data_IF_335447704395
#
_entry.id   IF_335447704395
#
_cell.length_a   1.000
_cell.length_b   1.000
_cell.length_c   1.000
_cell.angle_alpha   90.00
_cell.angle_beta   90.00
_cell.angle_gamma   90.00
#
_symmetry.space_group_name_H-M   'P 1'
#
loop_
_entity.id
_entity.type
_entity.pdbx_description
1 polymer ?
#
# COMPACT_ATOMS: atom_id res chain seq x y z
N UNK A 1 -16.19 7.65 16.35
CA UNK A 1 -15.77 7.52 14.86
C UNK A 1 -14.74 6.15 15.67
N UNK A 2 -14.21 4.98 15.30
CA UNK A 2 -13.26 4.19 15.64
C UNK A 2 -12.13 4.76 14.69
N UNK A 3 -10.53 5.19 15.23
CA UNK A 3 -9.57 5.57 14.91
C UNK A 3 -9.10 4.48 13.34
N UNK A 4 -8.71 5.14 12.86
CA UNK A 4 -8.22 4.80 11.38
C UNK A 4 -7.32 4.58 11.12
N UNK A 5 -5.96 3.15 11.31
CA UNK A 5 -4.96 3.61 10.86
C UNK A 5 -4.43 3.38 9.52
N UNK A 6 -4.14 4.01 8.99
CA UNK A 6 -3.45 3.73 6.93
C UNK A 6 -1.83 3.34 7.14
N UNK A 7 -1.76 2.04 6.42
CA UNK A 7 -0.36 1.27 5.93
C UNK A 7 -0.69 1.80 4.56
N UNK A 8 0.58 2.69 4.32
CA UNK A 8 1.20 2.92 2.61
C UNK A 8 2.30 1.73 2.66
N UNK A 9 2.03 0.58 1.68
CA UNK A 9 3.26 -0.28 1.32
C UNK A 9 3.64 0.87 0.04
N UNK A 10 4.85 1.12 0.07
CA UNK A 10 5.71 1.73 -0.96
C UNK A 10 6.88 0.76 -1.84
N UNK A 11 6.18 0.78 -2.60
CA UNK A 11 7.74 -0.05 -3.45
C UNK A 11 8.12 0.64 -4.49
N UNK A 12 9.92 0.37 -3.98
CA UNK A 12 10.72 1.06 -4.65
C UNK A 12 11.02 0.10 -6.29
N UNK A 13 10.82 1.42 -7.15
CA UNK A 13 10.63 0.01 -8.57
C UNK A 13 12.09 0.46 -9.19
N UNK A 14 13.16 0.89 -8.33
CA UNK A 14 14.53 0.92 -8.83
C UNK A 14 15.44 -0.15 -9.55
N UNK A 15 14.90 -1.29 -9.54
CA UNK A 15 15.56 -2.65 -9.83
C UNK A 15 14.55 -2.67 -11.39
N UNK A 16 15.60 -2.47 -12.42
CA UNK A 16 14.77 -2.79 -13.78
C UNK A 16 14.11 -3.87 -13.79
N UNK A 17 13.08 -3.83 -14.41
CA UNK A 17 11.94 -4.99 -14.26
C UNK A 17 12.23 -6.09 -15.26
N UNK A 18 13.50 -5.91 -15.81
CA UNK A 18 13.86 -7.32 -16.03
C UNK A 18 14.70 -7.87 -15.14
N UNK A 19 15.12 -7.21 -14.10
CA UNK A 19 16.35 -8.09 -13.33
C UNK A 19 15.07 -8.69 -11.66
N UNK A 20 13.78 -8.10 -11.75
CA UNK A 20 12.79 -8.01 -11.18
C UNK A 20 12.53 -9.90 -11.30
N UNK A 21 12.93 -10.60 -11.89
CA UNK A 21 12.68 -11.71 -12.59
C UNK A 21 11.14 -12.37 -12.53
N UNK A 22 10.43 -11.30 -13.53
CA UNK A 22 8.58 -11.54 -13.50
C UNK A 22 8.64 -12.84 -14.12
N UNK A 23 9.12 -14.04 -13.46
CA UNK A 23 8.25 -15.19 -13.45
C UNK A 23 7.20 -15.43 -12.77
N UNK A 24 6.11 -15.07 -13.44
CA UNK A 24 3.99 -15.10 -12.59
C UNK A 24 4.18 -15.95 -11.88
N UNK A 25 4.22 -15.67 -10.72
CA UNK A 25 3.86 -16.39 -8.93
C UNK A 25 5.62 -16.77 -8.35
N UNK A 26 6.53 -16.92 -8.29
CA UNK A 26 7.70 -16.24 -7.72
C UNK A 26 7.18 -15.08 -6.79
N UNK A 27 7.33 -15.84 -5.41
CA UNK A 27 7.84 -15.01 -3.69
C UNK A 27 8.85 -14.27 -3.99
N UNK A 28 8.71 -13.08 -4.38
CA UNK A 28 10.19 -12.50 -3.85
C UNK A 28 10.44 -12.29 -2.54
N UNK A 29 11.24 -12.55 -1.68
CA UNK A 29 11.45 -11.88 -0.64
C UNK A 29 11.17 -10.28 -0.77
N UNK A 30 10.81 -9.81 0.45
CA UNK A 30 10.83 -8.66 0.52
C UNK A 30 11.97 -7.76 1.15
N UNK A 31 13.06 -7.47 0.42
CA UNK A 31 14.32 -6.72 0.64
C UNK A 31 14.10 -5.64 0.88
N UNK A 32 14.62 -4.74 2.63
CA UNK A 32 14.63 -3.61 3.18
C UNK A 32 15.16 -2.04 2.04
N UNK A 33 15.33 -2.41 0.92
CA UNK A 33 15.15 -1.65 -0.33
C UNK A 33 14.65 -1.28 -0.86
N UNK A 34 13.37 -2.67 -0.83
CA UNK A 34 12.51 -2.74 -2.11
C UNK A 34 11.32 -2.16 -1.60
N UNK A 35 11.00 -2.32 -0.09
CA UNK A 35 9.70 -2.10 0.15
C UNK A 35 10.27 -1.21 1.46
N UNK A 36 8.83 -0.40 1.79
CA UNK A 36 8.96 0.75 2.56
C UNK A 36 7.43 0.83 3.41
N UNK A 37 7.17 0.90 4.53
CA UNK A 37 5.91 0.97 5.07
C UNK A 37 5.75 2.11 5.97
N UNK A 38 4.90 2.90 5.42
CA UNK A 38 4.42 4.48 6.22
C UNK A 38 3.28 4.25 6.76
N UNK A 39 2.58 4.85 7.51
CA UNK A 39 1.82 5.36 8.10
C UNK A 39 1.39 6.96 8.70
N UNK A 40 0.11 7.33 8.32
CA UNK A 40 0.47 8.68 8.62
C UNK A 40 -0.11 9.55 9.64
N UNK A 41 -0.50 8.81 10.80
CA UNK A 41 -1.38 8.68 12.15
C UNK A 41 -0.44 7.69 12.74
N UNK A 42 0.16 7.04 13.19
CA UNK A 42 0.84 6.09 14.50
C UNK A 42 2.31 6.23 13.95
N UNK A 43 2.52 5.59 15.03
CA UNK A 43 4.33 5.36 14.86
C UNK A 43 3.98 4.19 14.81
N UNK A 44 4.72 4.06 13.86
CA UNK A 44 5.53 2.43 12.69
C UNK A 44 6.67 2.10 13.07
N UNK A 45 6.73 1.10 14.25
CA UNK A 45 8.26 0.76 14.10
C UNK A 45 8.80 -0.08 12.78
N UNK A 46 8.77 -0.40 12.08
CA UNK A 46 9.42 -1.57 10.76
C UNK A 46 10.43 -2.15 11.08
N UNK A 47 10.70 -3.24 11.10
CA UNK A 47 11.72 -4.11 10.67
C UNK A 47 11.91 -4.86 10.29
N UNK A 48 13.39 -5.67 8.87
CA UNK A 48 13.13 -6.65 8.43
C UNK A 48 13.96 -7.79 8.98
N UNK A 49 13.27 -8.86 9.25
CA UNK A 49 13.93 -10.30 10.05
C UNK A 49 13.36 -11.26 9.09
N UNK A 50 13.78 -12.35 8.68
CA UNK A 50 14.42 -13.04 7.83
C UNK A 50 13.43 -13.23 6.86
N UNK A 51 13.41 -12.25 5.69
CA UNK A 51 12.96 -12.29 4.99
C UNK A 51 10.58 -11.58 5.08
N UNK A 52 10.81 -10.71 6.17
CA UNK A 52 9.83 -10.83 6.73
C UNK A 52 9.84 -9.14 6.89
N UNK A 53 8.64 -8.30 6.86
CA UNK A 53 8.15 -6.72 7.38
C UNK A 53 7.63 -7.14 8.99
N UNK A 54 8.15 -6.91 10.23
CA UNK A 54 7.67 -6.69 10.77
C UNK A 54 7.39 -5.34 11.23
N UNK A 55 6.22 -5.25 11.53
CA UNK A 55 5.23 -3.95 11.94
C UNK A 55 4.84 -3.57 13.69
N UNK A 56 5.44 -2.67 14.09
CA UNK A 56 4.69 -2.82 15.26
C UNK A 56 3.75 -1.32 15.63
N UNK A 57 2.79 -1.89 16.06
CA UNK A 57 1.53 -0.75 15.95
C UNK A 57 1.62 -0.19 17.37
N UNK A 58 2.30 0.71 18.29
CA UNK A 58 2.37 0.50 19.30
C UNK A 58 0.38 1.95 20.21
N UNK A 59 0.02 2.02 19.29
CA UNK A 59 -0.76 2.75 19.27
C UNK A 59 -2.20 2.08 18.62
N UNK A 60 -2.02 0.61 18.35
CA UNK A 60 -3.57 0.68 17.92
C UNK A 60 -4.31 -0.32 18.94
N UNK A 61 -4.91 -0.50 19.02
CA UNK A 61 -6.25 -0.85 19.86
C UNK A 61 -7.56 -1.79 19.10
N UNK A 62 -8.05 -2.79 20.03
CA UNK A 62 -9.63 -3.16 19.57
C UNK A 62 -10.44 -2.45 19.60
N UNK A 63 -10.79 -2.65 18.05
CA UNK A 63 -12.27 -1.72 17.69
C UNK A 63 -11.10 -0.80 16.53
N UNK A 64 -10.27 -0.06 16.45
CA UNK A 64 -9.24 0.39 15.31
C UNK A 64 -9.41 -0.40 14.10
N UNK A 65 -9.55 0.48 12.40
CA UNK A 65 -9.58 0.05 11.37
C UNK A 65 -7.94 -0.17 11.23
N UNK A 66 -7.29 -0.60 10.03
CA UNK A 66 -6.10 -0.74 9.76
C UNK A 66 -6.36 -0.86 8.18
N UNK A 67 -6.39 0.18 7.37
CA UNK A 67 -6.02 -0.34 5.71
C UNK A 67 -4.65 0.08 5.51
N UNK A 68 -4.57 -0.85 4.25
CA UNK A 68 -3.15 -0.91 3.53
C UNK A 68 -3.52 -0.76 2.25
N UNK A 69 -2.54 0.32 1.53
CA UNK A 69 -2.46 0.72 0.24
C UNK A 69 -1.27 0.54 -0.43
N UNK A 70 -1.37 0.54 -1.74
CA UNK A 70 -0.09 0.33 -2.25
C UNK A 70 0.48 1.41 -3.15
N UNK A 71 1.32 2.05 -3.13
CA UNK A 71 1.80 3.06 -4.29
C UNK A 71 3.51 2.87 -4.70
N UNK A 72 3.75 3.64 -5.48
CA UNK A 72 4.94 3.47 -6.46
C UNK A 72 5.70 4.55 -5.46
N UNK A 73 7.01 4.39 -5.02
CA UNK A 73 7.86 4.92 -4.48
C UNK A 73 8.43 5.99 -5.82
N UNK A 74 8.77 5.34 -6.92
CA UNK A 74 9.14 6.08 -8.36
C UNK A 74 8.02 6.39 -8.94
N UNK A 75 7.57 7.80 -8.97
CA UNK A 75 6.37 8.09 -9.89
C UNK A 75 6.29 8.20 -11.28
N UNK A 76 7.67 8.65 -11.57
CA UNK A 76 8.63 8.61 -12.75
C UNK A 76 8.23 7.33 -13.62
N UNK A 77 8.39 6.39 -12.68
CA UNK A 77 8.69 5.04 -13.47
C UNK A 77 7.22 4.22 -14.53
N UNK A 78 6.11 5.15 -14.14
CA UNK A 78 4.92 4.38 -14.39
C UNK A 78 4.26 3.59 -13.97
N UNK A 79 4.45 3.01 -12.79
CA UNK A 79 3.88 1.45 -12.39
C UNK A 79 3.07 1.96 -11.14
N UNK A 80 1.95 1.41 -11.44
CA UNK A 80 0.93 1.65 -10.54
C UNK A 80 0.97 0.31 -9.03
N UNK A 81 0.62 0.28 -7.97
CA UNK A 81 0.61 -1.33 -7.59
C UNK A 81 -0.54 -0.93 -6.72
N UNK A 82 -1.11 -2.00 -7.16
CA UNK A 82 -2.46 -2.84 -6.10
C UNK A 82 -2.18 -3.90 -4.99
N UNK A 83 -2.67 -3.65 -3.65
CA UNK A 83 -2.95 -4.98 -2.87
C UNK A 83 -4.08 -5.83 -3.63
N UNK A 84 -3.16 -6.73 -4.10
CA UNK A 84 -4.73 -8.08 -4.55
C UNK A 84 -5.22 -8.82 -3.50
N UNK A 85 -4.31 -9.27 -2.46
CA UNK A 85 -4.67 -10.07 -1.54
C UNK A 85 -4.37 -10.17 -0.06
N UNK A 86 -4.67 -10.13 0.97
CA UNK A 86 -4.43 -10.14 2.06
C UNK A 86 -4.76 -11.22 2.63
N UNK A 87 -3.57 -11.88 2.88
CA UNK A 87 -4.11 -13.37 3.56
C UNK A 87 -3.67 -13.72 4.97
N UNK A 88 -4.22 -14.13 5.96
CA UNK A 88 -3.79 -15.14 7.47
C UNK A 88 -2.75 -15.71 7.39
N UNK A 89 -1.41 -16.08 7.40
CA UNK A 89 -0.63 -17.69 7.38
C UNK A 89 -0.20 -17.62 9.01
N UNK A 90 -0.55 -17.22 9.61
CA UNK A 90 -0.28 -17.30 11.14
C UNK A 90 -0.36 -16.71 11.98
N UNK A 91 0.13 -17.03 13.57
CA UNK A 91 0.21 -16.19 14.51
C UNK A 91 -1.30 -16.32 15.28
N UNK A 92 -1.86 -15.22 15.82
CA UNK A 92 -2.78 -15.21 17.01
C UNK A 92 -3.32 -14.14 15.81
N UNK A 93 -4.80 -15.00 15.47
CA UNK A 93 -6.04 -14.31 14.84
C UNK A 93 -6.48 -12.77 15.71
N UNK A 94 -5.25 -11.58 15.63
CA UNK A 94 -6.14 -10.39 16.08
C UNK A 94 -6.79 -9.28 15.00
N UNK A 95 -6.87 -9.52 14.46
CA UNK A 95 -7.60 -9.08 13.40
C UNK A 95 -8.57 -9.77 12.53
N UNK A 96 -9.92 -8.90 12.18
CA UNK A 96 -10.85 -9.66 11.25
C UNK A 96 -10.53 -8.93 9.71
N UNK A 97 -10.54 -9.58 8.88
CA UNK A 97 -10.27 -9.12 7.65
C UNK A 97 -11.45 -8.63 6.67
N UNK A 98 -11.86 -7.50 6.36
CA UNK A 98 -12.88 -7.32 5.90
C UNK A 98 -12.85 -7.27 4.37
N UNK A 99 -13.60 -7.42 3.42
CA UNK A 99 -13.25 -7.38 1.88
C UNK A 99 -12.32 -6.21 1.33
N UNK A 100 -12.00 -6.24 0.12
CA UNK A 100 -11.22 -5.22 -0.21
C UNK A 100 -12.26 -3.57 -0.95
N UNK A 101 -11.89 -2.53 -0.55
CA UNK A 101 -12.38 -1.51 -0.64
C UNK A 101 -11.73 -0.53 -1.80
N UNK A 102 -13.28 -0.06 -2.27
CA UNK A 102 -12.98 1.13 -3.55
C UNK A 102 -13.38 2.37 -2.67
N UNK A 103 -12.89 3.47 -2.02
CA UNK A 103 -13.80 4.52 -1.72
C UNK A 103 -13.29 5.62 -2.92
N UNK A 104 -14.20 6.56 -2.90
CA UNK A 104 -14.08 8.17 -3.48
C UNK A 104 -13.89 8.91 -2.38
N UNK A 105 -12.94 9.76 -2.43
CA UNK A 105 -13.13 11.15 -1.70
C UNK A 105 -12.92 11.99 -2.36
N UNK A 106 -13.36 13.48 -1.87
CA UNK A 106 -12.43 14.87 -2.46
C UNK A 106 -11.04 15.15 -2.16
N UNK A 107 -10.20 14.92 -3.14
CA UNK A 107 -8.77 15.84 -2.88
C UNK A 107 -9.03 16.78 -3.23
N UNK A 108 -7.88 18.55 -2.50
CA UNK A 108 -7.80 19.65 -2.97
C UNK A 108 -6.19 19.23 -3.66
N UNK A 109 -6.28 19.78 -5.17
CA UNK A 109 -5.45 19.86 -5.95
C UNK A 109 -5.49 21.84 -6.41
N UNK A 110 -3.95 22.06 -6.41
CA UNK A 110 -3.32 23.19 -7.25
C UNK A 110 -3.84 23.05 -8.41
N UNK A 111 -4.65 24.33 -9.09
CA UNK A 111 -4.84 25.05 -10.07
C UNK A 111 -3.13 24.48 -10.80
N UNK A 112 -3.56 24.04 -12.06
CA UNK A 112 -2.34 24.37 -12.81
C UNK A 112 -2.78 25.56 -14.14
N UNK A 113 -2.08 26.33 -14.21
CA UNK A 113 -2.19 27.51 -15.40
C UNK A 113 -2.01 26.48 -16.99
N UNK A 114 -3.01 26.77 -17.57
CA UNK A 114 -3.34 25.81 -18.78
C UNK A 114 -2.17 26.42 -19.90
N UNK A 115 -1.79 28.22 -19.84
CA UNK A 115 -0.86 28.47 -20.95
C UNK A 115 0.63 28.32 -21.02
N UNK A 116 0.70 28.30 -19.07
CA UNK A 116 1.65 28.39 -18.88
C UNK A 116 2.80 26.83 -17.87
N UNK A 117 1.43 26.08 -18.20
CA UNK A 117 2.07 24.77 -17.21
C UNK A 117 2.02 25.52 -16.25
N UNK A 118 2.63 26.26 -14.98
CA UNK A 118 2.89 26.30 -13.94
C UNK A 118 1.63 26.37 -12.92
N UNK A 119 2.29 25.76 -11.75
CA UNK A 119 1.24 25.46 -11.10
C UNK A 119 0.95 26.38 -9.60
N UNK A 120 -0.44 27.08 -9.69
CA UNK A 120 -0.92 28.10 -8.69
C UNK A 120 -0.95 27.42 -7.93
N UNK A 121 -0.42 27.42 -6.49
CA UNK A 121 -0.56 27.07 -4.70
C UNK A 121 -1.50 27.96 -4.29
N UNK A 122 -1.70 29.10 -4.59
CA UNK A 122 -2.80 30.15 -4.02
C UNK A 122 -4.24 29.73 -4.41
N UNK A 123 -4.18 29.00 -5.89
CA UNK A 123 -5.60 28.16 -6.35
C UNK A 123 -6.09 26.61 -6.14
N UNK A 124 -6.85 25.95 -5.43
CA UNK A 124 -7.01 25.38 -5.64
C UNK A 124 -8.55 24.44 -5.63
N UNK A 125 -8.47 23.29 -6.33
CA UNK A 125 -9.91 23.03 -7.01
C UNK A 125 -9.73 21.78 -6.21
N UNK A 126 -11.50 21.16 -6.59
CA UNK A 126 -11.48 19.72 -5.69
C UNK A 126 -11.94 19.03 -6.37
N UNK A 127 -11.33 17.81 -6.87
CA UNK A 127 -11.24 16.43 -7.56
C UNK A 127 -11.80 15.68 -6.65
N UNK A 128 -12.44 14.70 -7.16
CA UNK A 128 -12.61 12.90 -6.78
C UNK A 128 -11.56 12.27 -6.97
N UNK A 129 -10.98 11.76 -6.07
CA UNK A 129 -10.41 10.57 -6.14
C UNK A 129 -10.64 9.38 -5.41
N UNK A 130 -10.00 8.48 -6.56
CA UNK A 130 -10.64 6.79 -6.01
C UNK A 130 -9.22 6.29 -5.22
N UNK A 131 -9.27 5.50 -4.07
CA UNK A 131 -8.08 4.96 -2.98
C UNK A 131 -9.15 3.52 -3.16
N UNK A 132 -8.01 2.51 -3.48
CA UNK A 132 -8.41 1.16 -3.03
C UNK A 132 -7.10 0.75 -2.04
N UNK A 133 -8.03 0.19 -0.87
CA UNK A 133 -7.23 -0.51 0.18
C UNK A 133 -8.22 -1.67 0.08
N UNK A 134 -7.24 -2.79 1.24
CA UNK A 134 -7.62 -3.93 2.05
C UNK A 134 -7.75 -3.34 3.44
N UNK A 135 -8.86 -3.10 4.16
CA UNK A 135 -8.75 -3.13 5.39
C UNK A 135 -9.32 -4.52 6.79
N UNK A 136 -8.93 -4.20 7.44
CA UNK A 136 -9.09 -5.68 8.71
C UNK A 136 -9.64 -4.18 9.80
N UNK A 137 -10.39 -5.13 10.90
CA UNK A 137 -10.54 -4.48 12.13
C UNK A 137 -9.64 -5.16 13.69
N UNK A 138 -8.86 -4.75 13.96
CA UNK A 138 -8.27 -5.30 14.98
C UNK A 138 -9.39 -5.95 16.23
N UNK A 139 -9.24 -6.99 16.61
CA UNK A 139 -10.75 -7.68 17.56
C UNK A 139 -9.58 -7.74 18.68
N UNK A 140 -8.11 -8.07 18.78
CA UNK A 140 -7.68 -8.56 20.16
C UNK A 140 -6.40 -7.98 20.06
N UNK A 141 -4.91 -7.91 21.05
CA UNK A 141 -3.95 -7.91 20.92
C UNK A 141 -2.85 -8.95 20.39
N UNK A 142 -1.73 -9.36 20.04
CA UNK A 142 -0.95 -10.45 19.83
C UNK A 142 -0.03 -9.90 18.04
N UNK A 143 0.32 -10.55 17.88
CA UNK A 143 0.76 -10.85 16.77
C UNK A 143 0.16 -11.44 15.66
N UNK A 144 -0.15 -11.24 14.59
CA UNK A 144 -0.78 -11.72 13.18
C UNK A 144 0.32 -11.99 12.17
N UNK A 145 0.72 -12.93 11.36
CA UNK A 145 0.96 -13.08 10.50
C UNK A 145 0.93 -12.99 8.96
N UNK A 146 0.71 -12.11 7.85
CA UNK A 146 0.40 -11.76 6.38
C UNK A 146 0.91 -12.30 5.66
N UNK A 147 0.46 -12.45 4.49
CA UNK A 147 0.91 -12.89 3.07
C UNK A 147 0.12 -11.26 2.46
N UNK A 148 0.64 -10.67 1.77
CA UNK A 148 0.58 -9.60 1.28
C UNK A 148 0.65 -9.68 -0.25
N UNK A 149 -0.06 -9.76 -1.33
CA UNK A 149 0.16 -9.64 -2.49
C UNK A 149 -0.27 -9.01 -2.96
N UNK A 150 0.49 -8.23 -4.08
CA UNK A 150 0.73 -6.94 -4.76
C UNK A 150 0.69 -6.99 -6.32
N UNK A 151 -0.43 -6.40 -7.31
CA UNK A 151 0.03 -6.56 -8.41
C UNK A 151 0.64 -5.57 -9.07
N UNK A 152 1.26 -5.47 -10.26
CA UNK A 152 2.28 -4.57 -10.66
C UNK A 152 1.57 -4.02 -11.72
N UNK A 153 0.93 -2.60 -12.73
CA UNK A 153 0.84 -2.28 -13.51
C UNK A 153 1.36 -1.43 -14.02
N UNK A 154 1.34 -0.87 -15.63
CA UNK A 154 1.73 -0.02 -16.09
C UNK A 154 0.86 1.20 -16.00
N UNK A 155 1.19 2.23 -15.72
CA UNK A 155 0.37 3.32 -15.93
C UNK A 155 -0.60 3.16 -16.70
N UNK A 156 -1.95 3.76 -17.08
CA UNK A 156 -2.93 3.79 -18.42
C UNK A 156 -2.37 5.11 -19.08
N UNK A 157 -2.49 4.34 -20.29
CA UNK A 157 -2.33 5.03 -21.45
C UNK A 157 -3.00 6.59 -21.82
N UNK A 158 -2.65 7.59 -22.53
CA UNK A 158 -3.57 8.89 -22.51
C UNK A 158 -5.21 8.53 -23.33
N UNK A 159 -5.28 6.84 -23.64
CA UNK A 159 -6.51 6.72 -24.49
C UNK A 159 -7.69 5.91 -23.31
N UNK A 160 -6.80 5.67 -21.91
CA UNK A 160 -7.69 4.70 -21.08
C UNK A 160 -7.30 3.29 -21.21
N UNK A 161 -6.64 2.94 -22.03
CA UNK A 161 -6.27 1.83 -22.30
C UNK A 161 -5.69 1.11 -20.85
N UNK A 162 -5.80 0.11 -20.29
CA UNK A 162 -4.78 -0.68 -19.36
C UNK A 162 -3.66 -1.69 -19.82
N UNK A 163 -2.33 -1.35 -19.63
CA UNK A 163 -1.35 -1.98 -19.82
C UNK A 163 -1.51 -3.27 -18.87
N UNK A 164 -1.13 -4.26 -19.47
CA UNK A 164 -1.29 -5.77 -18.94
C UNK A 164 -0.30 -5.82 -17.89
N UNK A 165 -0.73 -6.74 -16.61
CA UNK A 165 0.09 -6.32 -15.03
C UNK A 165 1.32 -7.03 -15.53
N UNK A 166 2.24 -6.14 -14.97
CA UNK A 166 3.83 -6.20 -15.28
C UNK A 166 4.46 -7.70 -14.60
N UNK A 167 3.50 -7.96 -13.61
CA UNK A 167 3.96 -8.89 -12.22
C UNK A 167 3.32 -8.86 -10.83
N UNK A 168 3.62 -9.25 -10.34
CA UNK A 168 3.33 -10.15 -8.75
C UNK A 168 4.13 -10.05 -7.87
N UNK A 169 4.47 -9.41 -6.60
CA UNK A 169 4.95 -9.32 -5.73
C UNK A 169 3.91 -9.77 -4.34
N UNK A 170 5.19 -10.90 -3.77
CA UNK A 170 4.17 -11.40 -2.23
C UNK A 170 5.28 -10.84 -1.00
N UNK A 171 4.41 -10.17 -0.22
CA UNK A 171 4.90 -9.99 1.20
C UNK A 171 4.57 -10.90 1.93
N UNK A 172 5.48 -11.08 2.70
CA UNK A 172 5.27 -11.72 4.47
C UNK A 172 5.56 -10.30 5.51
N UNK A 173 4.31 -10.57 5.98
CA UNK A 173 4.35 -9.21 6.64
C UNK A 173 3.90 -9.86 8.05
N UNK A 174 4.10 -9.14 9.24
CA UNK A 174 4.07 -9.55 10.72
C UNK A 174 3.16 -8.35 11.17
N UNK A 175 2.33 -8.28 11.58
CA UNK A 175 1.79 -6.47 12.81
C UNK A 175 1.63 -7.10 14.11
N UNK A 176 2.37 -6.71 15.11
CA UNK A 176 2.20 -6.64 16.67
C UNK A 176 1.03 -5.49 17.36
N UNK A 177 -0.02 -6.33 17.73
CA UNK A 177 -0.58 -5.23 18.46
C UNK A 177 -0.62 -5.14 19.85
N UNK A 178 -0.36 -4.28 20.72
CA UNK A 178 0.39 -4.40 22.06
C UNK A 178 -1.18 -4.79 23.09
#
# INVERSE_FOLDING_TARGET
MNPVIDLTLALQPDMPLNVLGLQEDSPVAADEGVVRVFSSHTLVEERFQDGRILLSLPDARVGNTIRWYGVSASPSQGVDIIPYALDPIGGQAATSIAAPCLCKRWQLLPEQDAATSEINMARLHAEKASSFYWSHDVTDSGREDFRITLHLYGRPKSDGSHEERLGTRVLSVSIVIP
#
